data_IF_911354405194
#
_entry.id   IF_911354405194
#
_cell.length_a   1.000
_cell.length_b   1.000
_cell.length_c   1.000
_cell.angle_alpha   90.00
_cell.angle_beta   90.00
_cell.angle_gamma   90.00
#
_symmetry.space_group_name_H-M   'P 1'
#
loop_
_entity.id
_entity.type
_entity.pdbx_description
1 polymer ?
#
# COMPACT_ATOMS: atom_id res chain seq x y z
N UNK A 1 -5.74 14.89 -31.59
CA UNK A 1 -4.94 15.90 -30.58
C UNK A 1 -4.50 14.95 -29.56
N UNK A 2 -3.62 14.42 -28.80
CA UNK A 2 -2.99 13.34 -28.07
C UNK A 2 -3.00 14.32 -26.86
N UNK A 3 -2.95 14.27 -25.87
CA UNK A 3 -3.51 14.84 -24.51
C UNK A 3 -1.96 14.35 -23.92
N UNK A 4 -0.99 15.26 -23.70
CA UNK A 4 -0.09 15.03 -22.60
C UNK A 4 1.18 13.68 -22.72
N UNK A 5 1.23 13.35 -23.69
CA UNK A 5 2.61 12.03 -23.35
C UNK A 5 3.67 12.98 -22.87
N UNK A 6 4.02 12.91 -21.80
CA UNK A 6 5.55 12.98 -21.05
C UNK A 6 6.44 12.25 -21.49
N UNK A 7 6.90 12.42 -22.72
CA UNK A 7 8.10 11.27 -23.33
C UNK A 7 8.68 12.07 -22.59
N UNK A 8 9.70 11.68 -21.20
CA UNK A 8 10.86 11.48 -20.58
C UNK A 8 11.14 10.33 -19.86
N UNK A 9 12.38 10.30 -21.23
CA UNK A 9 13.62 9.05 -20.85
C UNK A 9 13.78 8.46 -19.73
N UNK A 10 13.43 7.11 -19.46
CA UNK A 10 13.34 5.57 -19.02
C UNK A 10 13.16 6.06 -17.79
N UNK A 11 12.91 7.24 -16.45
CA UNK A 11 12.77 7.84 -15.79
C UNK A 11 11.16 7.72 -14.47
N UNK A 12 10.53 7.40 -15.87
CA UNK A 12 9.00 8.05 -15.51
C UNK A 12 8.33 6.53 -14.85
N UNK A 13 8.90 5.08 -15.25
CA UNK A 13 7.92 4.33 -13.92
C UNK A 13 8.38 4.42 -12.39
N UNK A 14 9.50 4.54 -12.12
CA UNK A 14 10.32 4.99 -10.54
C UNK A 14 9.20 6.57 -9.89
N UNK A 15 9.20 7.42 -10.72
CA UNK A 15 8.89 8.60 -10.39
C UNK A 15 7.14 8.84 -10.27
N UNK A 16 6.52 7.33 -10.63
CA UNK A 16 5.46 7.52 -10.91
C UNK A 16 4.49 6.95 -9.75
N UNK A 17 5.83 5.55 -9.48
CA UNK A 17 5.60 5.11 -8.18
C UNK A 17 5.91 5.54 -6.74
N UNK A 18 7.24 6.31 -7.02
CA UNK A 18 7.49 7.55 -5.88
C UNK A 18 6.43 8.23 -5.16
N UNK A 19 5.42 9.07 -6.42
CA UNK A 19 4.74 9.87 -5.88
C UNK A 19 3.41 9.32 -4.84
N UNK A 20 2.83 7.86 -5.76
CA UNK A 20 2.08 7.39 -5.38
C UNK A 20 2.61 6.55 -3.57
N UNK A 21 3.60 6.34 -3.72
CA UNK A 21 4.09 5.81 -2.23
C UNK A 21 3.64 6.85 -1.49
N UNK A 22 4.65 8.18 -1.80
CA UNK A 22 4.25 9.20 -0.77
C UNK A 22 2.62 9.64 -0.28
N UNK A 23 2.05 9.62 -1.86
CA UNK A 23 0.63 9.87 -1.15
C UNK A 23 0.11 8.85 -0.39
N UNK A 24 0.20 7.34 -0.24
CA UNK A 24 -0.04 6.16 0.68
C UNK A 24 0.53 6.75 2.01
N UNK A 25 1.27 6.90 2.39
CA UNK A 25 2.26 7.29 3.71
C UNK A 25 1.38 8.77 4.12
N UNK A 26 1.29 9.45 2.80
CA UNK A 26 0.43 10.64 4.45
C UNK A 26 -0.75 10.52 4.80
N UNK A 27 -1.55 9.05 3.84
CA UNK A 27 -2.95 9.21 3.88
C UNK A 27 -2.85 8.01 5.47
N UNK A 28 -2.05 6.89 5.26
CA UNK A 28 -1.70 6.48 6.31
C UNK A 28 -1.37 6.76 7.67
N UNK A 29 -0.20 7.91 7.72
CA UNK A 29 -0.22 8.98 8.98
C UNK A 29 -1.12 9.17 9.45
N UNK A 30 -1.94 10.29 8.56
CA UNK A 30 -3.48 10.73 8.80
C UNK A 30 -4.75 10.00 9.48
N UNK A 31 -4.63 9.22 9.01
CA UNK A 31 -5.48 7.47 9.53
C UNK A 31 -5.14 7.03 11.26
N UNK A 32 -3.46 7.08 11.11
CA UNK A 32 -2.94 6.71 12.15
C UNK A 32 -3.65 7.33 13.53
N UNK A 33 -3.69 8.54 13.35
CA UNK A 33 -3.83 10.18 14.55
C UNK A 33 -5.22 9.35 14.92
N UNK A 34 -5.94 8.73 13.68
CA UNK A 34 -7.61 8.20 14.21
C UNK A 34 -7.55 7.47 15.24
N UNK A 35 -6.25 6.13 15.53
CA UNK A 35 -5.49 5.15 17.04
C UNK A 35 -7.25 4.23 16.18
N UNK A 36 -7.04 3.97 14.65
CA UNK A 36 -7.97 2.70 14.37
C UNK A 36 -7.52 1.43 15.06
N UNK A 37 -9.03 0.49 15.44
CA UNK A 37 -9.20 -1.13 15.48
C UNK A 37 -7.76 -1.94 14.57
N UNK A 38 -7.24 -2.98 15.00
CA UNK A 38 -7.03 -4.03 14.22
C UNK A 38 -7.16 -4.23 12.80
N UNK A 39 -9.11 -4.43 12.87
CA UNK A 39 -9.37 -4.48 11.96
C UNK A 39 -9.94 -3.05 10.84
N UNK A 40 -9.83 -2.28 11.73
CA UNK A 40 -10.02 -0.58 11.08
C UNK A 40 -8.65 -0.55 10.32
N UNK A 41 -7.77 -1.03 10.76
CA UNK A 41 -6.12 -0.92 10.23
C UNK A 41 -5.93 -1.67 8.75
N UNK A 42 -7.06 -3.09 8.70
CA UNK A 42 -6.95 -4.16 7.77
C UNK A 42 -7.91 -3.01 6.40
N UNK A 43 -8.77 -2.51 7.24
CA UNK A 43 -9.90 -1.95 6.09
C UNK A 43 -9.19 -0.74 5.42
N UNK A 44 -8.65 -0.07 6.52
CA UNK A 44 -7.86 0.98 5.25
C UNK A 44 -6.82 0.79 4.49
N UNK A 45 -5.97 -0.21 4.79
CA UNK A 45 -4.57 -0.71 4.09
C UNK A 45 -6.07 -1.09 2.67
N UNK A 46 -6.54 -2.08 2.48
CA UNK A 46 -7.14 -2.07 1.56
C UNK A 46 -7.87 -1.13 0.48
N UNK A 47 -8.68 -0.51 1.44
CA UNK A 47 -9.06 1.06 0.46
C UNK A 47 -7.80 1.97 -0.37
N UNK A 48 -6.91 1.97 0.69
CA UNK A 48 -6.14 2.97 0.83
C UNK A 48 -4.91 2.34 -0.65
N UNK A 49 -4.52 1.42 -0.15
CA UNK A 49 -3.42 0.80 -0.84
C UNK A 49 -3.62 0.32 -1.91
N UNK A 50 -4.59 -0.80 -1.89
CA UNK A 50 -5.81 -1.65 -3.18
C UNK A 50 -6.32 -0.49 -4.00
N UNK A 51 -6.87 0.45 -3.47
CA UNK A 51 -7.61 1.89 -4.89
C UNK A 51 -6.55 2.63 -5.45
N UNK A 52 -5.30 2.61 -4.71
CA UNK A 52 -4.38 3.68 -5.26
C UNK A 52 -3.44 2.91 -6.26
N UNK A 53 -3.26 1.67 -6.44
CA UNK A 53 -2.32 0.80 -6.95
C UNK A 53 -3.00 0.12 -7.51
N UNK A 54 -3.71 -0.37 -7.49
CA UNK A 54 -5.31 -0.99 -8.83
C UNK A 54 -5.15 -0.63 -10.00
N UNK A 55 -4.93 0.89 -10.64
CA UNK A 55 -4.82 1.33 -11.87
C UNK A 55 -3.66 1.66 -12.68
N UNK A 56 -2.55 1.96 -11.48
CA UNK A 56 -1.32 1.93 -11.93
C UNK A 56 -0.80 0.60 -12.03
N UNK A 57 -0.88 -0.44 -11.75
CA UNK A 57 -0.62 -1.95 -12.17
C UNK A 57 -0.87 -2.40 -12.97
N UNK A 58 -2.37 -1.77 -13.48
CA UNK A 58 -3.09 -2.21 -14.84
C UNK A 58 -2.37 -1.84 -16.11
N UNK A 59 -1.72 -0.61 -15.90
CA UNK A 59 -1.32 0.68 -16.90
C UNK A 59 -0.19 0.33 -17.10
N UNK A 60 1.07 -0.07 -16.12
CA UNK A 60 2.36 0.31 -15.98
C UNK A 60 3.08 -1.48 -15.30
N UNK A 61 1.93 -2.23 -14.85
CA UNK A 61 2.39 -3.11 -14.06
C UNK A 61 2.76 -3.21 -13.02
N UNK A 62 3.25 -3.75 -11.59
CA UNK A 62 3.49 -3.41 -10.98
C UNK A 62 5.13 -4.11 -10.40
N UNK A 63 6.67 -3.51 -10.55
CA UNK A 63 7.61 -4.11 -10.20
C UNK A 63 8.01 -4.40 -8.71
N UNK A 64 9.07 -5.55 -8.82
CA UNK A 64 8.94 -6.43 -7.33
C UNK A 64 9.52 -5.67 -6.26
N UNK A 65 10.12 -4.50 -6.16
CA UNK A 65 10.81 -3.51 -5.54
C UNK A 65 9.70 -3.01 -4.83
N UNK A 66 8.47 -2.24 -5.91
CA UNK A 66 7.71 -1.48 -5.28
C UNK A 66 6.39 -2.15 -4.57
N UNK A 67 6.42 -3.78 -4.82
CA UNK A 67 5.65 -4.52 -3.95
C UNK A 67 6.16 -4.62 -2.62
N UNK A 68 7.59 -5.07 -2.66
CA UNK A 68 8.16 -5.17 -1.24
C UNK A 68 8.14 -3.83 -0.30
N UNK A 69 8.10 -2.89 -1.02
CA UNK A 69 8.41 -1.37 -0.31
C UNK A 69 6.48 -0.91 0.17
N UNK A 70 5.56 -2.02 -0.47
CA UNK A 70 4.38 -1.57 0.29
C UNK A 70 3.86 -2.33 1.26
N UNK A 71 4.24 -3.78 0.64
CA UNK A 71 4.36 -4.75 1.95
C UNK A 71 5.20 -4.77 3.37
N UNK A 72 6.07 -3.78 3.43
CA UNK A 72 7.23 -2.98 4.65
C UNK A 72 6.00 -1.89 5.15
N UNK A 73 5.30 -1.63 4.35
CA UNK A 73 4.50 -0.11 4.67
C UNK A 73 3.18 -0.78 5.34
N UNK A 74 2.56 -1.93 4.47
CA UNK A 74 1.38 -2.28 5.12
C UNK A 74 1.68 -3.02 6.57
N UNK A 75 2.61 -3.79 6.41
CA UNK A 75 3.27 -4.63 7.98
C UNK A 75 3.25 -3.20 8.69
N UNK A 76 4.36 -2.44 8.67
CA UNK A 76 4.32 -1.51 9.64
C UNK A 76 3.21 -0.49 9.98
N UNK A 77 2.28 -0.41 9.23
CA UNK A 77 0.97 0.33 9.46
C UNK A 77 -0.36 -0.55 10.16
N UNK A 78 -0.43 -1.85 10.08
CA UNK A 78 -0.78 -2.99 10.66
C UNK A 78 -0.63 -2.71 11.71
N UNK A 79 0.52 -2.77 12.32
CA UNK A 79 0.79 -3.24 13.72
C UNK A 79 1.39 -2.25 14.49
N UNK A 80 1.12 -0.76 14.10
CA UNK A 80 1.86 0.25 14.33
C UNK A 80 3.28 0.32 15.05
N UNK A 81 3.99 -0.01 14.62
CA UNK A 81 5.32 -0.10 15.03
C UNK A 81 5.96 -1.47 16.32
N UNK A 82 4.97 -2.21 16.59
CA UNK A 82 5.14 -3.34 17.54
C UNK A 82 6.23 -4.10 16.70
N UNK A 83 7.70 -4.24 17.92
CA UNK A 83 8.30 -4.99 16.82
C UNK A 83 8.16 -6.30 16.89
N UNK A 84 7.07 -7.02 17.75
CA UNK A 84 7.07 -8.64 17.53
C UNK A 84 5.76 -8.87 16.88
N UNK A 85 5.62 -9.13 15.43
CA UNK A 85 4.55 -9.61 14.93
C UNK A 85 4.23 -10.89 15.20
N UNK A 86 3.01 -11.06 16.18
CA UNK A 86 2.34 -11.91 16.39
C UNK A 86 1.65 -13.17 16.28
N UNK A 87 1.21 -12.34 14.93
CA UNK A 87 0.28 -13.20 13.83
C UNK A 87 1.10 -13.52 12.50
N UNK A 88 1.06 -14.94 11.85
CA UNK A 88 1.20 -15.16 10.84
C UNK A 88 0.66 -14.04 9.45
N UNK A 89 1.74 -13.59 8.18
CA UNK A 89 1.09 -12.87 7.58
C UNK A 89 -0.23 -13.64 6.91
N UNK A 90 -0.26 -14.85 6.59
CA UNK A 90 -1.21 -15.58 6.02
C UNK A 90 -2.33 -15.36 6.56
N UNK A 91 -2.52 -15.68 8.11
CA UNK A 91 -3.34 -15.77 9.06
C UNK A 91 -4.31 -14.23 8.83
N UNK A 92 -3.63 -13.14 8.96
CA UNK A 92 -4.33 -11.55 8.40
C UNK A 92 -4.82 -11.60 7.18
N UNK A 93 -4.86 -12.61 5.58
CA UNK A 93 -4.93 -12.36 5.30
C UNK A 93 -6.22 -13.23 4.69
N UNK A 94 -6.77 -14.28 5.53
CA UNK A 94 -7.71 -15.32 5.61
C UNK A 94 -9.10 -14.69 5.94
N UNK A 95 -10.31 -15.44 5.77
CA UNK A 95 -11.37 -14.95 6.11
C UNK A 95 -11.71 -14.97 7.33
N UNK A 96 -12.92 -14.44 8.17
CA UNK A 96 -13.03 -14.42 9.63
C UNK A 96 -12.81 -16.13 9.91
N UNK A 97 -13.72 -16.91 9.17
CA UNK A 97 -13.92 -18.41 9.93
C UNK A 97 -12.15 -18.99 10.12
N UNK A 98 -11.69 -18.58 9.62
CA UNK A 98 -9.96 -19.47 9.50
C UNK A 98 -9.07 -18.58 10.46
N UNK A 99 -9.16 -17.57 11.57
CA UNK A 99 -8.49 -17.12 12.47
C UNK A 99 -7.97 -15.52 11.65
N UNK A 100 -8.51 -14.93 10.65
CA UNK A 100 -8.86 -13.83 10.03
C UNK A 100 -9.59 -12.62 10.45
#
# INVERSE_FOLDING_TARGET
>A
RRLGALIGNDICQISTWSRVLERIDAALIRWEASHPSMEGRRLIVMMIIGGMTQYLTKVQGMPKDIETRLDKRIRRFLWADKEKVTVNKETVFMPIKNGG
#
